data_IF_748046292636
#
_entry.id   IF_748046292636
#
_cell.length_a   1.000
_cell.length_b   1.000
_cell.length_c   1.000
_cell.angle_alpha   90.00
_cell.angle_beta   90.00
_cell.angle_gamma   90.00
#
_symmetry.space_group_name_H-M   'P 1'
#
loop_
_entity.id
_entity.type
_entity.pdbx_description
1 polymer ?
#
# COMPACT_ATOMS: atom_id res chain seq x y z
N UNK A 1 36.13 -46.37 18.66
CA UNK A 1 35.48 -45.77 18.63
C UNK A 1 34.81 -44.14 19.04
N UNK A 2 34.90 -43.40 18.16
CA UNK A 2 34.60 -42.19 18.33
C UNK A 2 33.15 -41.38 18.95
N UNK A 3 32.49 -41.23 20.05
CA UNK A 3 31.82 -40.36 20.60
C UNK A 3 31.55 -39.37 19.69
N UNK A 4 30.17 -39.05 18.94
CA UNK A 4 29.88 -37.92 18.02
C UNK A 4 29.39 -37.30 19.47
N UNK A 5 29.72 -35.81 19.36
CA UNK A 5 29.34 -35.00 20.22
C UNK A 5 27.62 -34.16 19.50
N UNK A 6 26.63 -34.35 20.11
CA UNK A 6 25.58 -33.88 19.78
C UNK A 6 25.78 -32.27 20.04
N UNK A 7 26.07 -31.38 19.41
CA UNK A 7 25.32 -29.86 19.66
C UNK A 7 23.86 -29.88 18.87
N UNK A 8 23.58 -29.58 20.35
CA UNK A 8 22.16 -29.15 19.62
C UNK A 8 21.55 -27.88 19.33
N UNK A 9 21.17 -28.07 18.17
CA UNK A 9 21.05 -26.81 17.06
C UNK A 9 20.07 -25.86 17.67
N UNK A 10 21.10 -24.56 18.53
CA UNK A 10 20.17 -23.64 19.07
C UNK A 10 19.26 -23.04 18.21
N UNK A 11 18.25 -22.84 18.26
CA UNK A 11 16.94 -22.32 17.37
C UNK A 11 17.32 -20.85 17.57
N UNK A 12 17.98 -20.27 16.62
CA UNK A 12 18.14 -18.78 16.08
C UNK A 12 17.05 -17.91 16.71
N UNK A 13 17.03 -16.88 18.09
CA UNK A 13 15.86 -16.28 18.34
C UNK A 13 14.79 -16.10 17.86
N UNK A 14 15.17 -15.43 16.61
CA UNK A 14 13.82 -15.34 15.64
C UNK A 14 12.64 -16.41 15.43
N UNK A 15 13.22 -17.88 15.07
CA UNK A 15 12.23 -19.20 15.39
C UNK A 15 12.26 -19.05 16.52
N UNK A 16 12.44 -19.26 17.91
CA UNK A 16 12.27 -19.08 19.26
C UNK A 16 11.14 -18.35 19.75
N UNK A 17 11.26 -16.76 19.02
CA UNK A 17 9.78 -16.18 18.91
C UNK A 17 8.39 -16.53 18.22
N UNK A 18 8.71 -17.03 17.50
CA UNK A 18 8.14 -18.11 16.31
C UNK A 18 7.13 -19.03 17.24
N UNK A 19 8.00 -19.62 17.90
CA UNK A 19 7.64 -20.82 18.41
C UNK A 19 6.88 -20.37 19.73
N UNK A 20 7.27 -19.30 20.56
CA UNK A 20 6.58 -18.42 21.80
C UNK A 20 5.29 -17.98 21.39
N UNK A 21 5.17 -17.66 20.01
CA UNK A 21 4.07 -17.25 19.32
C UNK A 21 2.68 -18.37 20.54
N UNK A 22 2.79 -18.44 21.13
CA UNK A 22 1.72 -19.20 21.52
C UNK A 22 -0.08 -19.12 21.00
N UNK A 23 -0.70 -20.16 20.49
CA UNK A 23 -2.06 -19.52 19.85
C UNK A 23 -2.61 -19.23 21.12
N UNK A 24 -3.92 -18.59 20.58
CA UNK A 24 -4.66 -18.02 21.95
C UNK A 24 -5.56 -18.72 22.86
N UNK A 25 -4.86 -20.33 22.72
CA UNK A 25 -5.86 -21.39 22.93
C UNK A 25 -4.68 -22.32 22.98
N UNK A 26 -3.96 -23.57 23.99
CA UNK A 26 -3.10 -24.23 23.66
C UNK A 26 -4.18 -25.03 22.70
N UNK A 27 -3.07 -26.02 21.55
CA UNK A 27 -3.27 -26.46 20.14
C UNK A 27 -3.52 -27.70 21.15
N UNK A 28 -5.22 -28.37 21.23
CA UNK A 28 -5.22 -30.03 21.64
C UNK A 28 -4.97 -30.72 20.42
N UNK A 29 -5.12 -31.95 20.78
CA UNK A 29 -4.86 -33.00 19.87
C UNK A 29 -6.22 -32.90 18.79
N UNK A 30 -7.18 -31.75 18.95
CA UNK A 30 -8.00 -31.88 18.15
C UNK A 30 -7.92 -30.74 16.71
N UNK A 31 -6.88 -29.55 17.40
CA UNK A 31 -6.47 -29.09 16.65
C UNK A 31 -5.21 -29.52 15.43
N UNK A 32 -4.59 -30.95 15.23
CA UNK A 32 -3.93 -31.52 14.54
C UNK A 32 -4.84 -32.34 13.85
N UNK A 33 -5.96 -32.95 14.54
CA UNK A 33 -6.53 -33.45 13.18
C UNK A 33 -7.78 -32.84 12.39
N UNK A 34 -7.63 -31.51 12.59
CA UNK A 34 -7.93 -30.62 11.76
C UNK A 34 -7.80 -30.05 10.52
N UNK A 35 -7.96 -31.01 9.33
CA UNK A 35 -7.26 -31.01 8.11
C UNK A 35 -6.72 -29.71 8.05
N UNK A 36 -5.75 -29.26 7.65
CA UNK A 36 -5.91 -27.97 6.79
C UNK A 36 -5.54 -28.03 5.82
N UNK A 37 -7.06 -27.64 5.33
CA UNK A 37 -7.06 -27.61 3.66
C UNK A 37 -6.63 -26.13 3.48
N UNK A 38 -5.50 -26.26 2.39
CA UNK A 38 -5.84 -24.96 1.48
C UNK A 38 -4.93 -25.31 0.02
N UNK A 39 -6.69 -25.71 -0.81
CA UNK A 39 -6.38 -25.49 -2.13
C UNK A 39 -6.25 -24.28 -3.27
N UNK A 40 -5.09 -24.75 -3.87
CA UNK A 40 -4.26 -23.83 -4.79
C UNK A 40 -3.01 -23.25 -3.81
N UNK A 41 -2.21 -22.92 -5.05
CA UNK A 41 -0.55 -22.65 -4.46
C UNK A 41 -0.65 -21.58 -4.00
N UNK A 42 0.39 -21.99 -2.59
CA UNK A 42 0.77 -21.02 -2.19
C UNK A 42 1.07 -19.65 -3.05
N UNK A 43 0.89 -18.95 -3.08
CA UNK A 43 1.19 -17.26 -3.74
C UNK A 43 2.28 -17.27 -2.87
N UNK A 44 3.73 -17.28 -3.68
CA UNK A 44 5.29 -17.40 -2.95
C UNK A 44 5.29 -16.47 -2.17
N UNK A 45 5.76 -16.64 -0.43
CA UNK A 45 6.28 -15.87 -0.06
C UNK A 45 6.31 -14.51 -0.24
N UNK A 46 5.39 -13.25 -0.16
CA UNK A 46 5.67 -12.65 -1.23
C UNK A 46 7.23 -12.16 -1.36
N UNK A 47 7.76 -11.64 -2.51
CA UNK A 47 9.03 -11.35 -3.09
C UNK A 47 10.06 -10.89 -1.83
N UNK A 48 11.04 -10.99 -1.23
CA UNK A 48 11.82 -9.96 0.04
C UNK A 48 12.19 -8.93 -1.24
N UNK A 49 12.13 -8.10 0.07
CA UNK A 49 12.34 -6.67 -0.88
C UNK A 49 13.72 -5.93 -1.63
N UNK A 50 14.94 -7.22 -1.15
CA UNK A 50 16.37 -7.61 -1.25
C UNK A 50 16.14 -8.25 -2.54
N UNK A 51 14.87 -9.21 -3.52
CA UNK A 51 14.48 -10.11 -4.36
C UNK A 51 13.84 -9.03 -5.67
N UNK A 52 13.38 -8.39 -5.56
CA UNK A 52 12.45 -7.19 -6.49
C UNK A 52 13.55 -6.59 -7.61
N UNK A 53 13.34 -7.36 -8.80
CA UNK A 53 14.48 -6.86 -9.51
C UNK A 53 14.15 -5.73 -10.26
N UNK A 54 14.48 -4.21 -9.71
CA UNK A 54 14.38 -2.51 -10.04
C UNK A 54 14.32 -2.91 -11.57
N UNK A 55 13.80 -2.06 -12.12
CA UNK A 55 14.44 -1.88 -13.55
C UNK A 55 15.51 -0.89 -13.90
N UNK A 56 15.62 0.14 -12.84
CA UNK A 56 17.19 0.77 -12.87
C UNK A 56 17.65 0.56 -11.10
N UNK A 57 18.97 1.26 -11.83
CA UNK A 57 19.41 1.33 -10.57
C UNK A 57 20.44 2.68 -10.52
N UNK A 58 20.81 3.12 -9.37
CA UNK A 58 21.19 4.26 -9.06
C UNK A 58 22.82 5.21 -9.70
N UNK A 59 23.69 4.28 -10.14
CA UNK A 59 24.50 4.22 -10.87
C UNK A 59 24.60 4.15 -12.76
N UNK A 60 22.95 4.15 -13.23
CA UNK A 60 22.87 4.60 -14.11
C UNK A 60 22.19 5.31 -14.59
N UNK A 61 21.55 5.90 -13.44
CA UNK A 61 21.03 7.77 -13.55
C UNK A 61 21.67 8.08 -13.18
N UNK A 62 23.11 8.15 -12.53
CA UNK A 62 23.95 9.25 -12.07
C UNK A 62 24.76 9.49 -13.49
N UNK A 63 24.96 8.40 -14.16
CA UNK A 63 26.27 8.38 -14.86
C UNK A 63 25.28 8.59 -16.55
N UNK A 64 24.29 8.78 -16.67
CA UNK A 64 23.50 9.38 -17.87
C UNK A 64 23.81 10.89 -18.29
N UNK A 65 24.37 10.70 -19.25
CA UNK A 65 23.86 12.23 -20.00
C UNK A 65 23.02 12.60 -20.14
N UNK A 66 22.52 14.09 -20.43
CA UNK A 66 21.89 14.88 -20.29
C UNK A 66 20.08 14.47 -21.44
N UNK A 67 20.70 13.89 -22.22
CA UNK A 67 19.83 13.22 -23.61
C UNK A 67 19.74 11.87 -22.95
N UNK A 68 21.06 11.24 -22.55
CA UNK A 68 20.44 9.61 -22.47
C UNK A 68 19.45 9.45 -20.72
N UNK A 69 19.51 10.50 -19.89
CA UNK A 69 18.73 10.16 -19.16
C UNK A 69 16.81 11.06 -19.29
N UNK A 70 17.20 12.13 -20.18
CA UNK A 70 15.26 12.06 -20.95
C UNK A 70 15.11 10.91 -21.31
N UNK A 71 15.64 10.32 -21.95
CA UNK A 71 15.64 8.91 -23.41
C UNK A 71 14.85 7.84 -22.19
N UNK A 72 15.67 7.66 -20.95
CA UNK A 72 15.47 6.56 -19.69
C UNK A 72 14.04 7.15 -19.13
N UNK A 73 14.10 8.33 -18.45
CA UNK A 73 12.60 8.41 -18.08
C UNK A 73 11.75 8.53 -19.15
N UNK A 74 11.38 8.59 -20.61
CA UNK A 74 10.63 8.91 -21.63
C UNK A 74 10.47 7.26 -21.08
N UNK A 75 11.03 6.36 -21.81
CA UNK A 75 10.74 4.73 -21.52
C UNK A 75 10.56 4.29 -20.19
N UNK A 76 10.86 5.09 -19.08
CA UNK A 76 10.09 4.24 -18.01
C UNK A 76 8.59 5.29 -17.59
N UNK A 77 8.12 5.91 -18.57
CA UNK A 77 6.68 6.62 -18.64
C UNK A 77 7.09 8.38 -17.64
N UNK A 78 7.85 8.25 -17.66
CA UNK A 78 8.15 9.55 -15.91
C UNK A 78 7.58 11.01 -16.98
N UNK A 79 8.32 11.22 -18.05
CA UNK A 79 8.06 12.44 -19.36
C UNK A 79 7.23 11.96 -20.23
N UNK A 80 6.69 12.47 -21.05
CA UNK A 80 5.73 12.62 -22.43
C UNK A 80 6.92 12.52 -23.55
N UNK A 81 6.57 11.89 -24.41
CA UNK A 81 6.71 11.37 -25.81
C UNK A 81 6.49 13.16 -26.51
N UNK A 82 7.41 13.53 -26.08
CA UNK A 82 7.48 15.05 -27.08
C UNK A 82 8.59 15.14 -28.17
N UNK A 83 8.75 15.87 -28.90
CA UNK A 83 9.47 16.73 -30.14
C UNK A 83 10.54 17.31 -29.34
N UNK A 84 11.41 16.51 -28.97
CA UNK A 84 12.90 17.46 -28.00
C UNK A 84 13.95 18.03 -29.36
N UNK A 85 13.98 19.26 -28.90
CA UNK A 85 14.97 20.06 -30.01
C UNK A 85 15.84 20.62 -29.07
N UNK A 86 17.21 20.46 -29.99
CA UNK A 86 18.30 21.48 -29.04
C UNK A 86 17.48 23.10 -29.39
N UNK A 87 18.02 23.37 -27.82
CA UNK A 87 17.49 24.89 -27.62
C UNK A 87 18.64 25.87 -28.20
N UNK A 88 18.68 26.89 -29.06
CA UNK A 88 19.87 27.86 -29.80
C UNK A 88 20.38 28.69 -28.94
N UNK A 89 20.13 28.13 -27.65
CA UNK A 89 21.11 28.74 -26.36
C UNK A 89 21.66 27.86 -25.27
N UNK A 90 21.91 26.78 -25.86
CA UNK A 90 22.12 25.82 -24.87
C UNK A 90 22.22 24.15 -25.15
N UNK A 91 23.24 23.31 -24.51
CA UNK A 91 22.85 21.92 -24.50
C UNK A 91 21.97 21.26 -24.18
N UNK A 92 20.77 21.61 -23.62
CA UNK A 92 19.51 21.41 -23.47
C UNK A 92 18.22 21.19 -24.13
N UNK A 93 17.69 19.26 -24.27
CA UNK A 93 16.78 19.61 -25.11
C UNK A 93 15.49 20.06 -24.64
N UNK A 94 14.92 20.58 -25.42
CA UNK A 94 13.99 21.51 -24.99
C UNK A 94 12.81 21.34 -26.46
N UNK A 95 11.51 21.37 -25.74
CA UNK A 95 10.50 21.49 -26.54
C UNK A 95 10.14 23.15 -26.59
N UNK A 96 9.88 23.15 -27.87
CA UNK A 96 9.22 24.48 -28.24
C UNK A 96 7.73 24.53 -28.52
N UNK A 97 7.26 25.20 -27.98
CA UNK A 97 5.76 25.37 -28.05
C UNK A 97 5.21 25.60 -29.88
N UNK A 98 4.05 24.83 -30.04
CA UNK A 98 3.78 24.87 -31.45
C UNK A 98 2.32 25.92 -31.89
N UNK A 99 2.36 26.55 -30.63
CA UNK A 99 1.41 27.57 -30.97
C UNK A 99 1.95 28.88 -32.03
N UNK A 100 1.20 29.48 -32.99
CA UNK A 100 1.40 30.25 -33.72
C UNK A 100 1.97 31.54 -33.11
N UNK A 101 3.28 32.14 -33.25
CA UNK A 101 3.37 33.20 -33.02
C UNK A 101 3.90 33.00 -31.26
N UNK A 102 4.29 31.43 -31.32
CA UNK A 102 4.79 31.15 -29.77
C UNK A 102 6.29 31.01 -30.37
N UNK A 103 6.91 31.34 -29.26
CA UNK A 103 9.01 31.13 -29.72
C UNK A 103 9.45 30.84 -28.13
N UNK A 104 8.48 30.35 -27.24
CA UNK A 104 8.90 30.03 -25.84
C UNK A 104 9.21 28.48 -25.95
N UNK A 105 10.06 28.49 -25.17
CA UNK A 105 10.92 26.65 -24.91
C UNK A 105 10.92 26.45 -23.85
N UNK A 106 10.14 25.43 -23.48
CA UNK A 106 10.17 24.61 -22.06
C UNK A 106 10.93 23.43 -21.89
N UNK A 107 11.38 23.17 -20.45
CA UNK A 107 11.72 21.81 -20.33
C UNK A 107 10.34 20.62 -20.79
N UNK A 108 11.39 19.44 -21.21
CA UNK A 108 10.78 18.45 -20.78
C UNK A 108 9.58 17.93 -19.72
N UNK A 109 10.26 18.57 -18.42
CA UNK A 109 10.14 18.27 -17.49
C UNK A 109 9.25 19.32 -16.62
N UNK A 110 8.47 20.50 -17.43
CA UNK A 110 8.02 21.78 -17.28
C UNK A 110 6.37 21.02 -17.02
N UNK A 111 5.94 21.10 -15.58
CA UNK A 111 4.51 20.57 -15.05
C UNK A 111 4.58 19.78 -14.61
N UNK A 112 6.31 18.51 -14.65
CA UNK A 112 5.99 17.61 -13.86
C UNK A 112 5.52 17.26 -12.44
N UNK A 113 4.63 16.58 -12.39
CA UNK A 113 4.34 16.50 -10.65
C UNK A 113 5.24 16.39 -9.44
N UNK A 114 6.53 15.60 -9.81
CA UNK A 114 7.56 15.21 -9.19
C UNK A 114 9.35 16.09 -9.20
N UNK A 115 9.34 16.75 -10.59
CA UNK A 115 10.60 17.13 -11.05
C UNK A 115 9.78 18.76 -11.60
N UNK A 116 11.27 19.51 -10.86
CA UNK A 116 11.16 21.12 -10.84
C UNK A 116 12.26 21.56 -11.16
N UNK A 117 11.74 22.34 -12.51
CA UNK A 117 12.57 23.51 -12.87
C UNK A 117 12.79 24.60 -11.60
N UNK A 118 14.22 24.61 -11.53
CA UNK A 118 14.65 25.82 -10.94
C UNK A 118 15.35 26.43 -11.40
N UNK A 119 15.74 28.09 -11.54
CA UNK A 119 16.76 28.85 -11.53
C UNK A 119 17.70 29.33 -10.70
N UNK A 120 18.38 28.90 -10.05
CA UNK A 120 19.34 29.11 -9.40
C UNK A 120 20.04 28.29 -8.67
N UNK A 121 20.93 29.03 -7.86
CA UNK A 121 22.03 28.02 -7.45
C UNK A 121 22.56 26.97 -6.60
N UNK A 122 20.70 26.67 -5.73
CA UNK A 122 20.04 25.56 -5.40
C UNK A 122 19.60 24.29 -6.04
N UNK A 123 19.38 24.85 -7.44
CA UNK A 123 18.62 23.83 -8.74
C UNK A 123 19.61 22.64 -9.33
N UNK A 124 18.69 21.68 -9.32
CA UNK A 124 19.35 20.02 -9.43
C UNK A 124 19.11 19.86 -10.69
N UNK A 125 20.29 18.96 -11.04
CA UNK A 125 20.11 18.36 -12.33
C UNK A 125 18.96 17.57 -12.13
N UNK A 126 17.95 16.93 -13.97
CA UNK A 126 17.17 15.81 -13.86
C UNK A 126 17.93 14.66 -13.57
N UNK A 127 19.37 14.24 -14.12
CA UNK A 127 19.84 13.09 -12.93
C UNK A 127 20.04 12.91 -11.69
N UNK A 128 20.11 14.10 -10.95
CA UNK A 128 19.84 14.12 -9.35
C UNK A 128 18.79 14.10 -8.73
N UNK A 129 17.43 14.89 -9.41
CA UNK A 129 16.15 14.59 -9.09
C UNK A 129 15.72 13.23 -9.32
N UNK A 130 16.18 12.22 -10.20
CA UNK A 130 15.96 10.97 -10.53
C UNK A 130 16.63 9.92 -9.73
N UNK A 131 17.73 9.96 -9.52
CA UNK A 131 18.54 9.46 -8.17
C UNK A 131 17.73 9.58 -7.11
N UNK A 132 17.82 10.53 -6.67
CA UNK A 132 17.25 10.87 -5.19
C UNK A 132 15.51 10.47 -5.42
N UNK A 133 14.67 10.63 -6.28
CA UNK A 133 13.28 9.60 -6.39
C UNK A 133 13.74 8.57 -6.41
N UNK A 134 14.54 8.06 -6.76
CA UNK A 134 14.74 6.55 -7.12
C UNK A 134 15.16 6.07 -5.11
N UNK A 135 16.31 6.62 -5.05
CA UNK A 135 16.42 6.19 -3.17
C UNK A 135 14.96 6.62 -2.16
N UNK A 136 14.10 7.49 -2.68
CA UNK A 136 12.93 7.77 -1.98
C UNK A 136 12.16 6.28 -1.84
N UNK A 137 11.96 5.89 -3.59
CA UNK A 137 11.46 4.69 -3.72
C UNK A 137 12.22 3.90 -2.99
N UNK A 138 13.26 3.19 -2.73
CA UNK A 138 13.84 2.36 -2.02
C UNK A 138 13.24 2.74 -0.56
N UNK A 139 12.88 3.39 -0.10
CA UNK A 139 12.83 4.12 1.54
C UNK A 139 13.91 4.45 2.22
N UNK A 140 15.11 4.76 1.81
CA UNK A 140 16.32 5.45 2.27
C UNK A 140 16.07 6.71 2.79
N UNK A 141 16.91 6.69 4.21
CA UNK A 141 15.97 7.62 5.04
C UNK A 141 16.79 9.13 4.72
N UNK A 142 16.05 10.22 5.40
CA UNK A 142 16.41 11.84 4.52
C UNK A 142 17.83 11.79 4.63
N UNK A 143 18.18 11.68 5.75
CA UNK A 143 19.35 11.68 6.49
C UNK A 143 20.46 11.28 5.01
N UNK A 144 20.47 10.22 5.23
CA UNK A 144 21.30 9.21 4.47
C UNK A 144 21.31 9.95 2.85
N UNK A 145 20.17 10.29 2.34
CA UNK A 145 19.79 10.90 1.07
C UNK A 145 20.62 12.11 0.71
N UNK A 146 20.37 13.20 1.88
CA UNK A 146 21.17 14.33 1.90
C UNK A 146 22.84 13.74 1.82
N UNK A 147 23.84 12.98 2.94
CA UNK A 147 24.55 12.78 2.41
C UNK A 147 25.10 11.68 1.15
N UNK A 148 24.60 11.41 0.89
CA UNK A 148 24.93 10.26 -0.62
C UNK A 148 24.94 11.18 -1.47
N UNK A 149 24.04 12.20 -1.61
CA UNK A 149 23.94 13.24 -3.30
C UNK A 149 24.11 14.81 -2.50
N UNK A 150 24.26 14.98 -1.31
CA UNK A 150 25.00 16.28 -0.94
C UNK A 150 23.91 17.25 -1.32
N UNK A 151 22.04 16.97 -1.58
CA UNK A 151 20.97 17.38 -1.12
C UNK A 151 20.72 18.21 -0.78
N UNK A 152 20.51 18.95 -0.44
CA UNK A 152 19.47 19.86 0.60
C UNK A 152 18.21 19.11 1.14
N UNK A 153 18.22 18.82 2.44
CA UNK A 153 17.16 18.23 3.20
C UNK A 153 15.49 19.11 2.98
N UNK A 154 15.63 20.13 2.97
CA UNK A 154 14.44 21.06 1.64
C UNK A 154 13.98 20.17 0.73
N UNK A 155 14.66 20.12 -0.29
CA UNK A 155 14.32 19.39 -1.85
C UNK A 155 13.79 18.32 -1.60
N UNK A 156 14.61 17.09 -0.30
CA UNK A 156 14.33 16.13 -0.16
C UNK A 156 12.73 15.84 0.59
N UNK A 157 12.44 17.01 1.25
CA UNK A 157 10.86 16.58 1.98
C UNK A 157 9.92 16.98 1.01
N UNK A 158 10.54 18.26 0.54
CA UNK A 158 9.45 18.90 -0.78
C UNK A 158 8.89 17.58 -2.06
N UNK A 159 10.34 17.00 -2.61
CA UNK A 159 10.07 15.68 -3.36
C UNK A 159 9.26 14.36 -2.90
N UNK A 160 9.33 14.29 -1.29
CA UNK A 160 8.46 13.77 -0.72
C UNK A 160 6.63 13.70 -0.57
N UNK A 161 7.05 14.87 -0.03
CA UNK A 161 5.45 15.49 -0.07
C UNK A 161 4.65 15.37 -1.92
N UNK A 162 5.57 15.99 -2.54
CA UNK A 162 5.08 15.86 -4.05
C UNK A 162 4.41 14.47 -4.24
N UNK A 163 5.35 13.52 -3.79
CA UNK A 163 5.22 11.72 -4.31
C UNK A 163 4.02 11.52 -3.57
N UNK A 164 3.42 12.03 -2.39
CA UNK A 164 2.56 11.71 -1.34
C UNK A 164 1.18 12.29 -2.22
N UNK A 165 1.36 13.21 -2.41
CA UNK A 165 0.32 14.47 -3.19
C UNK A 165 -0.07 13.21 -4.53
N UNK A 166 0.48 13.49 -5.20
CA UNK A 166 0.21 12.54 -6.67
C UNK A 166 -0.39 11.35 -6.68
N UNK A 167 0.84 10.40 -5.17
CA UNK A 167 -0.37 8.80 -4.88
C UNK A 167 -1.47 9.13 -4.87
N UNK A 168 -1.91 10.38 -3.73
CA UNK A 168 -3.28 10.65 -2.57
C UNK A 168 -4.20 10.52 -3.87
N UNK A 169 -4.04 11.75 -5.66
CA UNK A 169 -4.64 11.95 -6.08
C UNK A 169 -5.06 10.58 -6.75
N UNK A 170 -3.89 9.90 -7.36
CA UNK A 170 -4.22 8.39 -7.77
C UNK A 170 -4.97 7.11 -7.53
N UNK A 171 -4.73 7.21 -5.77
CA UNK A 171 -5.52 6.35 -4.76
C UNK A 171 -7.50 7.14 -4.86
N UNK A 172 -7.46 8.28 -4.89
CA UNK A 172 -9.04 8.63 -4.22
C UNK A 172 -9.62 8.28 -6.20
N UNK A 173 -8.82 8.89 -6.93
CA UNK A 173 -9.44 7.85 -8.45
C UNK A 173 -9.72 6.78 -8.52
N UNK A 174 -8.71 5.65 -8.24
CA UNK A 174 -9.16 4.79 -8.49
C UNK A 174 -10.03 4.17 -7.30
N UNK A 175 -10.06 4.82 -6.24
CA UNK A 175 -11.21 4.26 -5.60
C UNK A 175 -13.06 4.44 -5.96
N UNK A 176 -12.77 5.72 -6.96
CA UNK A 176 -14.00 5.83 -7.69
C UNK A 176 -14.32 4.98 -8.78
N UNK A 177 -13.38 4.48 -9.39
CA UNK A 177 -13.77 3.64 -10.60
C UNK A 177 -13.42 2.05 -9.24
N UNK A 178 -13.82 1.38 -8.51
CA UNK A 178 -13.93 0.72 -7.38
C UNK A 178 -15.99 0.40 -7.47
N UNK A 179 -16.36 -0.17 -8.67
CA UNK A 179 -18.33 -0.21 -8.48
C UNK A 179 -18.10 -1.31 -6.61
N UNK A 180 -18.44 -0.76 -5.64
CA UNK A 180 -19.19 -1.74 -4.68
C UNK A 180 -20.57 -1.80 -5.38
N UNK A 181 -21.18 -2.91 -5.35
CA UNK A 181 -22.33 -3.25 -6.24
C UNK A 181 -23.51 -2.64 -5.88
N UNK A 182 -24.40 -2.81 -6.92
CA UNK A 182 -25.33 -1.47 -7.48
C UNK A 182 -27.00 -1.24 -5.89
N UNK A 183 -26.27 -0.39 -5.23
CA UNK A 183 -27.21 0.05 -4.16
C UNK A 183 -28.57 1.20 -5.23
N UNK A 184 -29.34 -0.04 -5.71
CA UNK A 184 -30.61 0.83 -6.07
C UNK A 184 -31.95 0.64 -4.99
N UNK A 185 -31.80 1.63 -4.69
CA UNK A 185 -33.25 2.58 -4.14
C UNK A 185 -32.60 3.68 -2.93
N UNK A 186 -32.42 4.49 -2.88
CA UNK A 186 -32.51 5.65 -1.85
C UNK A 186 -33.48 6.38 -1.64
N UNK A 187 -34.66 6.61 -0.95
CA UNK A 187 -35.45 7.72 -0.55
C UNK A 187 -34.84 8.11 0.62
N UNK A 188 -34.17 9.36 0.59
CA UNK A 188 -34.00 9.67 2.41
C UNK A 188 -35.22 10.12 3.24
N UNK A 189 -36.07 9.07 3.95
CA UNK A 189 -37.00 9.55 5.42
C UNK A 189 -35.66 9.65 6.17
N UNK A 190 -35.81 10.63 6.92
CA UNK A 190 -35.07 11.35 8.35
C UNK A 190 -34.63 10.24 9.61
N UNK A 191 -34.90 8.97 9.26
CA UNK A 191 -34.41 7.77 10.57
C UNK A 191 -33.32 6.95 10.03
N UNK A 192 -31.98 6.97 10.24
CA UNK A 192 -30.98 6.36 9.62
C UNK A 192 -31.08 5.15 10.17
N UNK A 193 -31.73 3.87 9.68
CA UNK A 193 -31.57 2.17 9.63
C UNK A 193 -30.40 1.77 8.94
N UNK A 194 -29.71 0.99 10.16
CA UNK A 194 -28.10 0.47 9.77
C UNK A 194 -28.92 -1.04 8.70
N UNK A 195 -28.22 -1.32 7.87
CA UNK A 195 -28.58 -2.66 7.60
C UNK A 195 -26.78 -3.14 7.95
N UNK A 196 -26.99 -4.13 8.73
CA UNK A 196 -26.19 -5.05 9.27
C UNK A 196 -25.85 -6.32 8.71
N UNK A 197 -24.64 -7.17 8.04
CA UNK A 197 -24.34 -8.64 7.49
C UNK A 197 -23.51 -9.03 8.51
N UNK A 198 -23.48 -10.23 8.59
CA UNK A 198 -22.41 -11.83 8.89
C UNK A 198 -22.60 -12.08 7.81
N UNK A 199 -20.94 -12.49 7.62
CA UNK A 199 -20.42 -13.02 6.97
C UNK A 199 -19.67 -14.00 6.96
N UNK A 200 -19.65 -15.26 7.14
CA UNK A 200 -18.79 -16.26 7.32
C UNK A 200 -18.69 -17.16 5.40
N UNK A 201 -17.13 -17.29 5.57
CA UNK A 201 -16.50 -17.46 4.20
C UNK A 201 -15.23 -18.85 4.55
N UNK A 202 -15.24 -19.84 3.94
CA UNK A 202 -14.12 -21.18 3.80
C UNK A 202 -12.84 -20.18 3.22
N UNK A 203 -11.57 -20.03 3.95
CA UNK A 203 -10.54 -19.72 3.76
C UNK A 203 -9.68 -20.35 2.22
N UNK A 204 -10.01 -19.52 1.30
CA UNK A 204 -9.28 -20.17 -0.33
C UNK A 204 -10.15 -20.13 -1.08
N UNK A 205 -11.70 -20.35 -1.16
CA UNK A 205 -12.93 -20.68 -1.42
C UNK A 205 -14.10 -19.83 -1.37
N UNK A 206 -14.08 -18.40 -2.06
CA UNK A 206 -14.64 -17.47 -1.94
C UNK A 206 -16.04 -17.71 -2.54
N UNK A 207 -16.77 -19.11 -3.21
CA UNK A 207 -18.00 -19.39 -3.60
C UNK A 207 -18.53 -19.54 -2.52
N UNK A 208 -18.08 -20.34 -1.18
CA UNK A 208 -18.69 -20.85 0.29
C UNK A 208 -18.95 -19.50 1.24
N UNK A 209 -19.15 -18.30 0.22
CA UNK A 209 -19.46 -17.14 1.16
C UNK A 209 -20.99 -17.26 1.54
N UNK A 210 -21.26 -17.14 2.89
CA UNK A 210 -22.88 -16.92 3.11
C UNK A 210 -23.11 -15.76 4.06
N UNK A 211 -24.06 -14.88 3.51
CA UNK A 211 -24.32 -13.85 4.46
C UNK A 211 -26.02 -13.69 4.71
N UNK A 212 -25.39 -13.62 6.24
CA UNK A 212 -26.79 -13.64 6.99
C UNK A 212 -27.18 -12.16 7.37
N UNK A 213 -28.67 -11.31 7.05
CA UNK A 213 -28.91 -10.09 7.33
C UNK A 213 -29.38 -10.13 8.66
N UNK A 214 -28.44 -9.25 9.65
CA UNK A 214 -28.84 -9.14 11.29
C UNK A 214 -29.93 -7.86 11.22
N UNK A 215 -30.25 -7.91 12.52
CA UNK A 215 -31.50 -6.81 12.56
C UNK A 215 -30.66 -5.55 13.63
N UNK A 216 -30.03 -5.08 13.39
CA UNK A 216 -29.03 -3.80 14.30
C UNK A 216 -30.38 -3.13 15.03
N UNK A 217 -29.63 -2.55 16.35
CA UNK A 217 -30.97 -1.57 16.96
C UNK A 217 -31.02 -0.22 16.07
N UNK A 218 -31.56 0.74 16.31
CA UNK A 218 -32.30 2.04 15.64
C UNK A 218 -30.82 2.67 16.25
N UNK A 219 -30.15 3.37 15.77
CA UNK A 219 -29.16 3.98 16.13
C UNK A 219 -29.24 5.31 16.53
N UNK A 220 -29.01 6.19 17.69
CA UNK A 220 -29.18 7.44 17.91
C UNK A 220 -28.24 8.67 16.75
N UNK A 221 -29.12 9.66 16.72
CA UNK A 221 -28.07 10.37 15.84
C UNK A 221 -27.02 11.08 15.34
N UNK A 222 -26.02 10.54 16.31
CA UNK A 222 -24.95 10.72 16.34
C UNK A 222 -23.80 9.55 16.72
N UNK A 223 -24.19 8.26 16.52
CA UNK A 223 -23.54 7.37 16.79
C UNK A 223 -22.88 6.74 15.37
N UNK A 224 -21.57 6.16 15.24
CA UNK A 224 -21.33 6.24 14.16
C UNK A 224 -21.52 4.73 13.24
N UNK A 225 -22.34 3.72 13.79
CA UNK A 225 -22.72 2.51 13.14
C UNK A 225 -23.89 1.69 14.83
N UNK A 226 -24.15 0.65 13.93
CA UNK A 226 -25.03 -0.24 14.76
C UNK A 226 -24.00 -0.92 15.98
N UNK A 227 -22.83 -0.73 15.43
CA UNK A 227 -21.96 -0.98 16.50
C UNK A 227 -21.29 -2.76 16.34
N UNK A 228 -20.44 -3.43 16.93
CA UNK A 228 -20.01 -4.67 16.26
C UNK A 228 -21.13 -5.88 16.69
N UNK A 229 -21.24 -7.13 16.04
CA UNK A 229 -22.25 -8.05 16.31
C UNK A 229 -22.33 -8.31 17.78
N UNK A 230 -23.57 -8.44 17.99
CA UNK A 230 -23.82 -9.09 19.39
C UNK A 230 -23.47 -10.85 19.87
N UNK A 231 -23.23 -10.98 20.67
CA UNK A 231 -22.64 -11.97 21.15
C UNK A 231 -24.11 -13.18 20.69
N UNK A 232 -25.56 -12.25 21.14
CA UNK A 232 -26.47 -13.02 21.03
C UNK A 232 -26.93 -13.29 19.20
N UNK A 233 -26.87 -12.19 18.81
CA UNK A 233 -26.62 -12.68 17.20
C UNK A 233 -25.54 -13.59 16.89
N UNK A 234 -24.39 -13.35 17.11
CA UNK A 234 -23.25 -14.39 16.88
C UNK A 234 -23.96 -15.79 17.18
N UNK A 235 -24.66 -16.14 18.10
CA UNK A 235 -24.92 -17.11 18.61
C UNK A 235 -25.82 -18.12 17.90
N UNK A 236 -26.76 -17.56 17.61
CA UNK A 236 -27.72 -18.43 16.34
C UNK A 236 -26.92 -18.60 15.14
N UNK A 237 -25.84 -17.89 14.34
CA UNK A 237 -25.55 -17.97 13.61
C UNK A 237 -24.43 -19.19 13.51
N UNK A 238 -23.70 -18.67 14.55
CA UNK A 238 -22.49 -20.45 14.97
C UNK A 238 -23.00 -21.32 15.15
N UNK A 239 -23.91 -21.50 16.03
CA UNK A 239 -24.76 -22.93 16.37
C UNK A 239 -25.72 -23.55 15.11
N UNK A 240 -26.14 -22.96 14.15
CA UNK A 240 -26.42 -23.14 12.74
C UNK A 240 -25.68 -23.36 11.81
N UNK A 241 -24.54 -22.76 11.24
CA UNK A 241 -23.25 -22.70 10.63
C UNK A 241 -21.79 -23.88 11.09
N UNK A 242 -21.78 -23.99 12.58
CA UNK A 242 -20.30 -24.34 13.03
C UNK A 242 -20.57 -25.11 14.48
N UNK A 243 -21.48 -25.81 14.42
CA UNK A 243 -21.82 -26.97 15.54
C UNK A 243 -21.33 -28.31 15.17
N UNK A 244 -20.95 -28.61 16.32
CA UNK A 244 -20.08 -30.00 16.04
C UNK A 244 -19.50 -29.96 14.64
N UNK A 245 -19.07 -29.10 14.47
CA UNK A 245 -18.07 -29.45 12.59
C UNK A 245 -16.30 -28.73 13.32
N UNK A 246 -15.40 -30.13 12.93
CA UNK A 246 -14.55 -29.32 13.28
C UNK A 246 -14.09 -29.14 12.45
N UNK A 247 -13.59 -27.18 13.13
CA UNK A 247 -13.06 -26.39 12.44
C UNK A 247 -12.23 -25.13 12.83
N UNK A 248 -11.41 -24.49 12.17
CA UNK A 248 -10.75 -23.56 13.22
C UNK A 248 -10.98 -22.26 12.81
N UNK A 249 -12.17 -21.49 13.34
CA UNK A 249 -12.49 -20.40 12.88
C UNK A 249 -11.91 -19.02 13.00
N UNK A 250 -11.23 -18.16 11.89
CA UNK A 250 -10.60 -16.97 12.47
C UNK A 250 -11.22 -15.74 12.67
N UNK A 251 -11.11 -15.55 13.87
CA UNK A 251 -11.88 -14.03 13.89
C UNK A 251 -10.88 -12.81 14.64
N UNK A 252 -11.87 -11.56 14.07
CA UNK A 252 -10.99 -10.10 14.82
C UNK A 252 -10.81 -10.10 15.97
N UNK A 253 -11.11 -10.94 16.44
CA UNK A 253 -11.00 -11.38 17.92
C UNK A 253 -12.04 -9.93 18.62
N UNK A 254 -12.87 -9.89 18.08
CA UNK A 254 -14.25 -9.57 18.89
C UNK A 254 -14.69 -9.81 20.07
N UNK A 255 -15.48 -9.30 21.47
CA UNK A 255 -16.16 -9.92 22.46
C UNK A 255 -17.18 -11.32 22.03
N UNK A 256 -17.73 -10.72 20.93
CA UNK A 256 -18.70 -11.47 20.67
C UNK A 256 -18.35 -13.19 20.15
N UNK A 257 -17.32 -13.11 19.15
CA UNK A 257 -16.80 -14.27 18.44
C UNK A 257 -16.33 -15.17 19.44
N UNK A 258 -15.78 -15.06 20.81
CA UNK A 258 -15.58 -15.70 21.85
C UNK A 258 -16.17 -16.70 22.42
N UNK A 259 -17.30 -17.06 22.13
CA UNK A 259 -18.62 -17.97 22.37
C UNK A 259 -18.14 -19.38 22.18
N UNK A 260 -17.73 -19.99 23.06
CA UNK A 260 -17.11 -21.58 22.81
C UNK A 260 -18.91 -22.12 22.38
N UNK A 261 -18.23 -23.18 21.38
CA UNK A 261 -19.21 -24.01 20.84
C UNK A 261 -18.40 -25.42 20.33
N UNK A 262 -19.15 -26.61 20.29
CA UNK A 262 -18.44 -28.11 20.39
C UNK A 262 -17.64 -27.90 19.07
N UNK A 263 -16.79 -28.74 18.83
CA UNK A 263 -15.57 -29.04 18.02
C UNK A 263 -15.19 -27.71 17.12
N UNK A 264 -15.47 -26.52 17.80
CA UNK A 264 -14.67 -24.75 17.12
C UNK A 264 -13.78 -24.49 17.46
N UNK A 265 -12.76 -24.64 16.82
CA UNK A 265 -11.69 -23.76 17.48
C UNK A 265 -11.34 -22.71 17.20
N UNK A 266 -11.09 -21.32 18.49
CA UNK A 266 -10.87 -20.23 17.62
C UNK A 266 -9.13 -19.75 18.06
N UNK A 267 -9.29 -18.99 16.39
CA UNK A 267 -7.54 -18.62 16.27
C UNK A 267 -7.60 -16.95 15.96
N UNK A 268 -6.67 -15.89 16.36
CA UNK A 268 -6.42 -14.46 16.18
C UNK A 268 -5.51 -14.81 14.34
N UNK A 269 -6.80 -14.07 14.03
CA UNK A 269 -5.73 -13.19 12.68
C UNK A 269 -4.65 -12.11 12.87
N UNK A 270 -3.53 -12.06 12.90
CA UNK A 270 -2.54 -11.29 13.07
C UNK A 270 -2.33 -9.85 11.98
N UNK A 271 -3.27 -8.53 12.57
CA UNK A 271 -3.20 -7.88 11.24
C UNK A 271 -2.35 -7.04 10.56
N UNK A 272 -1.79 -8.07 9.50
CA UNK A 272 -0.92 -7.22 8.71
C UNK A 272 -0.86 -6.21 7.81
N UNK A 273 -1.82 -6.03 7.17
CA UNK A 273 -2.11 -4.47 6.84
C UNK A 273 -1.96 -3.39 7.86
N UNK A 274 -2.54 -3.34 8.87
CA UNK A 274 -2.20 -2.52 10.00
C UNK A 274 -0.65 -1.87 10.36
N UNK A 275 -0.15 -3.42 10.44
CA UNK A 275 1.32 -3.22 10.84
C UNK A 275 2.24 -2.28 9.80
N UNK A 276 1.65 -2.70 8.24
CA UNK A 276 2.09 -1.89 6.78
C UNK A 276 2.23 -0.48 7.20
N UNK A 277 0.48 -0.46 7.35
CA UNK A 277 0.78 1.27 7.16
C UNK A 277 1.47 2.02 9.18
N UNK A 278 1.42 1.35 9.51
CA UNK A 278 2.20 1.88 10.57
C UNK A 278 3.63 1.79 10.83
N UNK A 279 4.28 1.51 10.54
CA UNK A 279 5.49 1.41 9.73
C UNK A 279 5.95 2.62 8.94
N UNK A 280 5.17 2.80 7.71
CA UNK A 280 4.90 3.62 6.70
C UNK A 280 4.81 5.62 7.51
N UNK A 281 3.99 5.45 8.37
CA UNK A 281 3.21 6.76 8.64
C UNK A 281 4.15 6.24 10.12
N UNK A 282 5.16 7.10 9.73
CA UNK A 282 5.66 7.37 10.99
C UNK A 282 5.09 8.78 12.19
N UNK A 283 3.83 8.14 12.62
CA UNK A 283 2.72 9.19 13.55
C UNK A 283 3.91 9.59 14.61
N UNK A 284 4.62 10.84 14.20
CA UNK A 284 4.89 11.91 15.50
C UNK A 284 3.77 11.78 16.67
N UNK A 285 4.18 11.83 17.70
CA UNK A 285 2.76 11.81 18.64
C UNK A 285 2.23 13.81 18.37
N UNK A 286 2.70 14.56 17.60
CA UNK A 286 2.49 16.00 17.22
C UNK A 286 1.60 16.09 15.86
N UNK A 287 1.51 14.93 15.50
CA UNK A 287 0.41 15.37 14.51
C UNK A 287 -1.14 15.75 14.54
N UNK A 288 -0.84 16.89 13.63
CA UNK A 288 -2.49 16.92 13.90
C UNK A 288 -3.37 15.86 12.76
N UNK A 289 -4.97 15.49 14.21
CA UNK A 289 -5.87 14.89 13.50
C UNK A 289 -6.12 15.44 12.03
N UNK A 290 -6.50 14.39 11.31
CA UNK A 290 -7.11 14.76 9.87
C UNK A 290 -6.51 15.58 9.08
N UNK A 291 -4.86 15.94 9.41
CA UNK A 291 -4.24 17.01 8.96
C UNK A 291 -3.85 16.30 7.21
N UNK A 292 -3.78 17.24 6.39
CA UNK A 292 -3.70 17.03 4.99
C UNK A 292 -2.53 16.37 4.35
N UNK A 293 -1.76 16.40 5.77
CA UNK A 293 -0.56 15.72 5.16
C UNK A 293 -0.03 14.08 6.02
N UNK A 294 -1.25 14.21 6.75
CA UNK A 294 -1.66 12.45 7.58
C UNK A 294 -2.04 12.20 6.63
N UNK A 295 -3.56 12.49 5.76
CA UNK A 295 -4.10 11.98 5.11
C UNK A 295 -3.28 11.62 4.01
N UNK A 296 -2.46 12.69 3.34
CA UNK A 296 -1.44 12.08 1.81
C UNK A 296 -0.60 11.06 2.47
N UNK A 297 -0.18 10.83 3.26
CA UNK A 297 0.56 9.84 4.15
C UNK A 297 0.10 8.97 3.98
N UNK A 298 -1.17 8.82 4.70
CA UNK A 298 -1.91 7.37 4.82
C UNK A 298 -1.88 7.00 3.24
N UNK A 299 -3.05 7.85 2.49
CA UNK A 299 -3.14 7.38 1.01
C UNK A 299 -2.01 7.07 0.40
N UNK A 300 -0.69 7.70 0.13
CA UNK A 300 0.43 6.68 0.19
C UNK A 300 1.03 5.81 0.19
N UNK A 301 0.88 5.37 1.49
CA UNK A 301 1.09 4.07 2.01
C UNK A 301 0.55 3.07 1.71
N UNK A 302 -1.27 2.98 1.18
CA UNK A 302 -2.19 2.77 0.83
C UNK A 302 -1.77 2.19 -0.66
N UNK A 303 -1.34 3.40 -1.47
CA UNK A 303 -1.01 2.95 -2.50
C UNK A 303 0.24 1.86 -2.63
N UNK A 304 1.14 2.16 -1.81
CA UNK A 304 2.43 0.94 -1.42
C UNK A 304 2.04 -0.59 -0.76
N UNK A 305 0.76 -0.22 -0.30
CA UNK A 305 0.04 -1.55 -0.10
C UNK A 305 -0.51 -2.37 -1.65
N UNK A 306 -1.28 -1.67 -2.17
CA UNK A 306 -1.74 -2.07 -3.65
C UNK A 306 -0.70 -2.86 -4.65
N UNK A 307 0.63 -1.66 -4.83
CA UNK A 307 1.91 -2.59 -5.51
C UNK A 307 2.97 -3.20 -4.79
N UNK A 308 2.23 -3.80 -3.94
CA UNK A 308 3.31 -5.16 -2.91
C UNK A 308 3.73 -5.51 -3.93
N UNK A 309 4.94 -6.21 -3.57
CA UNK A 309 5.96 -6.78 -4.35
C UNK A 309 5.87 -6.28 -6.25
N UNK A 310 5.00 -5.20 -6.71
CA UNK A 310 5.44 -4.57 -7.84
C UNK A 310 7.30 -4.03 -8.05
N UNK A 311 7.60 -3.72 -8.80
CA UNK A 311 8.74 -2.53 -9.10
C UNK A 311 8.05 -1.15 -9.07
N UNK A 312 8.15 -0.70 -7.98
CA UNK A 312 7.76 0.98 -7.48
C UNK A 312 8.92 2.00 -8.75
N UNK A 313 9.58 1.39 -9.11
CA UNK A 313 10.44 2.65 -10.31
C UNK A 313 8.98 2.60 -11.47
N UNK A 314 8.23 1.54 -11.93
CA UNK A 314 8.13 1.23 -13.05
C UNK A 314 6.57 1.92 -12.56
N UNK A 315 5.80 1.21 -11.26
CA UNK A 315 4.52 2.06 -10.70
C UNK A 315 4.58 3.09 -11.00
N UNK A 316 5.45 4.17 -10.25
CA UNK A 316 6.05 5.71 -10.38
C UNK A 316 5.79 6.13 -11.50
N UNK A 317 6.93 5.54 -12.60
CA UNK A 317 6.34 5.77 -14.04
C UNK A 317 4.90 5.96 -14.18
N UNK A 318 4.29 4.90 -14.35
CA UNK A 318 2.71 4.57 -14.26
C UNK A 318 2.16 5.75 -13.99
N UNK A 319 2.15 6.18 -12.48
CA UNK A 319 1.44 7.18 -12.12
C UNK A 319 1.79 8.57 -12.84
N UNK A 320 2.93 9.19 -12.77
CA UNK A 320 3.43 10.66 -13.54
C UNK A 320 2.81 10.14 -14.67
N UNK A 321 2.93 9.29 -15.99
CA UNK A 321 1.97 9.32 -17.05
C UNK A 321 0.39 9.79 -16.48
N UNK A 322 -0.29 9.24 -15.47
CA UNK A 322 -1.73 9.29 -15.19
C UNK A 322 -1.70 10.53 -15.08
N UNK A 323 -1.00 11.14 -14.16
CA UNK A 323 -0.99 12.50 -13.53
C UNK A 323 -0.61 13.64 -14.90
N UNK A 324 0.02 13.72 -15.42
CA UNK A 324 0.56 14.28 -16.48
C UNK A 324 -0.72 14.07 -18.06
N UNK A 325 -1.34 13.32 -18.09
CA UNK A 325 -2.20 13.03 -19.39
C UNK A 325 -3.41 14.12 -18.70
N UNK A 326 -3.58 15.04 -17.63
CA UNK A 326 -4.57 15.85 -16.89
C UNK A 326 -3.89 17.20 -18.52
N UNK A 327 -2.76 17.64 -18.32
CA UNK A 327 -1.94 18.77 -19.06
C UNK A 327 -1.98 18.37 -20.48
N UNK A 328 -1.78 17.23 -20.99
CA UNK A 328 -1.68 17.13 -22.30
C UNK A 328 -2.89 16.78 -23.11
N UNK A 329 -4.09 16.55 -22.29
CA UNK A 329 -5.51 16.82 -23.02
C UNK A 329 -5.78 17.78 -22.71
#
# INVERSE_FOLDING_TARGET
>A
MVKKVFHPVVAKQGKLRKVQKRPATKKDSFWEKVKYVREGAVNSRGQRKDQIKWKRTLPELLNASNRKIIDILIADKFLPKCKLQVAPRGDLHKHRCSHRNCHVWMNPHHLHPLFSECQGPQSQSLQMQAAHLLLKLHKVPQSKIHLLLGVNHKAIEDMENKLCKTRQEYVQKKEKEILLGDGKSWKDDGVMMWEQWAGIVQRGRPETLILRKLQPKITVKRAPGPGAIRKTEWKLIAEELLLDRTVILYTDSAKSYKLKLSGVLHDKVIRRHWKFLKERVLVNQHTKAESSLLKAKLRSAQYEYWSRNADFWVGCGELCSHSMQKFLS
#
